data_IF_618046615057
#
_entry.id   IF_618046615057
#
_cell.length_a   1.000
_cell.length_b   1.000
_cell.length_c   1.000
_cell.angle_alpha   90.00
_cell.angle_beta   90.00
_cell.angle_gamma   90.00
#
_symmetry.space_group_name_H-M   'P 1'
#
loop_
_entity.id
_entity.type
_entity.pdbx_description
1 polymer ?
#
# COMPACT_ATOMS: atom_id res chain seq x y z
N UNK A 1 -2.16 -19.11 -10.34
CA UNK A 1 -3.01 -17.54 -10.15
C UNK A 1 -1.91 -16.96 -8.94
N UNK A 2 -1.14 -15.94 -9.29
CA UNK A 2 -0.50 -14.91 -8.10
C UNK A 2 -1.39 -14.12 -7.97
N UNK A 3 -1.71 -14.03 -6.43
CA UNK A 3 -2.76 -12.67 -6.13
C UNK A 3 -2.20 -11.21 -6.10
N UNK A 4 -2.26 -10.15 -6.58
CA UNK A 4 -2.16 -8.98 -6.16
C UNK A 4 -0.89 -8.62 -4.97
N UNK A 5 -1.77 -9.37 -3.74
CA UNK A 5 -1.00 -9.22 -2.74
C UNK A 5 0.79 -10.16 -2.74
N UNK A 6 0.73 -11.30 -3.50
CA UNK A 6 1.96 -12.15 -3.42
C UNK A 6 2.68 -11.57 -4.25
N UNK A 7 2.52 -10.75 -5.41
CA UNK A 7 3.43 -9.90 -5.83
C UNK A 7 4.06 -8.80 -5.57
N UNK A 8 3.52 -7.96 -4.77
CA UNK A 8 4.24 -7.18 -3.35
C UNK A 8 5.15 -7.70 -2.95
N UNK A 9 4.72 -8.27 -1.81
CA UNK A 9 5.49 -8.69 -1.03
C UNK A 9 7.09 -9.93 -1.93
N UNK A 10 6.54 -10.73 -3.07
CA UNK A 10 7.63 -11.31 -3.82
C UNK A 10 8.83 -10.35 -4.38
N UNK A 11 8.16 -9.14 -4.98
CA UNK A 11 9.17 -8.04 -5.69
C UNK A 11 10.26 -7.99 -4.43
N UNK A 12 9.80 -7.61 -2.98
CA UNK A 12 10.48 -7.06 -1.91
C UNK A 12 11.29 -8.18 -1.21
N UNK A 13 10.92 -9.22 -1.23
CA UNK A 13 11.61 -10.31 -0.55
C UNK A 13 12.65 -11.03 -1.73
N UNK A 14 12.45 -11.05 -3.20
CA UNK A 14 13.64 -11.55 -4.06
C UNK A 14 14.89 -10.63 -3.85
N UNK A 15 14.82 -9.41 -3.42
CA UNK A 15 16.05 -8.40 -2.62
C UNK A 15 16.57 -8.13 -1.18
N UNK A 16 16.04 -8.91 -0.28
CA UNK A 16 16.02 -9.71 0.98
C UNK A 16 15.12 -7.93 1.41
N UNK A 17 14.86 -6.85 0.74
CA UNK A 17 13.72 -5.77 1.09
C UNK A 17 12.56 -6.61 2.10
N UNK A 18 11.97 -5.12 2.53
CA UNK A 18 10.31 -5.26 3.19
C UNK A 18 10.06 -4.13 2.45
N UNK A 19 8.69 -5.03 2.03
CA UNK A 19 7.75 -3.76 1.95
C UNK A 19 7.34 -2.55 2.40
N UNK A 20 7.39 -1.25 2.10
CA UNK A 20 6.84 0.20 2.60
C UNK A 20 5.68 -0.35 3.85
N UNK A 21 6.12 -0.09 4.95
CA UNK A 21 4.75 0.21 5.85
C UNK A 21 4.99 1.45 6.74
N UNK A 22 3.35 1.97 7.05
CA UNK A 22 3.03 2.92 7.18
C UNK A 22 1.88 3.15 8.83
N UNK A 23 2.65 3.33 9.71
CA UNK A 23 1.62 3.57 10.65
C UNK A 23 1.56 4.92 11.14
N UNK A 24 1.53 5.69 10.59
CA UNK A 24 1.91 7.34 11.37
C UNK A 24 2.56 8.69 10.49
N UNK A 25 2.27 9.82 10.90
CA UNK A 25 2.66 10.94 9.85
C UNK A 25 4.20 10.67 9.69
N UNK A 26 4.99 10.51 10.67
CA UNK A 26 6.42 10.35 10.76
C UNK A 26 7.04 9.67 9.59
N UNK A 27 6.04 7.97 9.74
CA UNK A 27 6.47 7.31 8.61
C UNK A 27 6.30 7.40 7.22
N UNK A 28 4.90 8.02 7.04
CA UNK A 28 4.43 9.05 5.83
C UNK A 28 5.41 9.88 4.97
N UNK A 29 6.12 10.68 6.15
CA UNK A 29 6.72 11.80 5.81
C UNK A 29 8.58 11.46 5.57
N UNK A 30 8.51 10.30 6.33
CA UNK A 30 10.21 10.08 5.83
C UNK A 30 10.30 9.70 4.67
N UNK A 31 9.72 9.03 3.86
CA UNK A 31 9.40 8.54 2.31
C UNK A 31 9.20 9.52 1.44
N UNK A 32 8.79 10.43 1.56
CA UNK A 32 8.51 11.69 1.28
C UNK A 32 9.93 12.38 0.47
N UNK A 33 10.20 12.18 -1.05
CA UNK A 33 11.39 12.49 -1.61
C UNK A 33 12.54 11.53 -1.40
N UNK A 34 12.20 10.66 -0.71
CA UNK A 34 12.98 9.34 -0.99
C UNK A 34 12.80 8.26 -1.79
N UNK A 35 11.93 7.90 -2.38
CA UNK A 35 11.52 7.27 -3.28
C UNK A 35 10.99 7.76 -4.07
N UNK A 36 11.51 7.71 -5.67
CA UNK A 36 11.37 8.57 -6.65
C UNK A 36 10.17 7.58 -7.53
N UNK A 37 8.97 8.21 -8.33
CA UNK A 37 8.24 7.85 -8.72
C UNK A 37 7.02 7.06 -8.42
N UNK A 38 6.26 6.10 -8.39
CA UNK A 38 5.30 5.10 -7.76
C UNK A 38 6.28 3.71 -7.38
N UNK A 39 5.82 4.27 -5.82
CA UNK A 39 6.53 2.57 -5.43
C UNK A 39 5.71 1.64 -4.53
N UNK A 40 5.28 0.44 -4.84
CA UNK A 40 4.23 -0.09 -3.96
C UNK A 40 4.56 -0.11 -2.46
N UNK A 41 3.64 -0.09 -1.56
CA UNK A 41 3.30 -0.19 -0.89
C UNK A 41 3.16 -1.56 -0.16
N UNK A 42 3.85 -1.76 1.14
CA UNK A 42 3.06 -3.02 1.50
C UNK A 42 1.24 -3.37 2.05
N UNK A 43 0.24 -2.78 1.59
CA UNK A 43 -0.71 -2.98 1.20
C UNK A 43 -1.30 -4.02 0.95
N UNK A 44 -2.22 -5.04 1.82
CA UNK A 44 -2.44 -5.99 1.22
C UNK A 44 -4.15 -7.03 1.47
N UNK A 45 -4.85 -7.32 0.80
CA UNK A 45 -6.01 -8.07 0.66
C UNK A 45 -5.64 -9.27 1.62
N UNK A 46 -6.58 -9.22 2.96
CA UNK A 46 -6.48 -10.61 4.06
C UNK A 46 -7.74 -11.50 3.05
N UNK A 47 -7.24 -12.51 2.57
CA UNK A 47 -8.38 -13.73 1.87
C UNK A 47 -9.14 -13.84 2.91
N UNK A 48 -8.95 -14.22 3.87
CA UNK A 48 -9.81 -14.68 4.95
C UNK A 48 -10.87 -13.81 5.74
N UNK A 49 -10.21 -12.71 6.10
CA UNK A 49 -10.75 -11.55 7.19
C UNK A 49 -11.26 -10.72 5.95
N UNK A 50 -11.40 -10.58 4.49
CA UNK A 50 -11.34 -9.47 3.34
C UNK A 50 -11.01 -8.35 3.96
N UNK A 51 -10.16 -8.10 4.78
CA UNK A 51 -9.69 -6.32 5.51
C UNK A 51 -8.45 -6.49 4.86
N UNK A 52 -8.25 -4.80 4.52
CA UNK A 52 -6.99 -4.51 4.23
C UNK A 52 -6.31 -3.81 5.24
N UNK A 53 -5.20 -5.06 5.24
CA UNK A 53 -3.53 -5.40 6.48
C UNK A 53 -2.20 -4.74 5.65
N UNK A 54 -1.17 -4.65 6.25
CA UNK A 54 -0.19 -4.94 5.95
C UNK A 54 0.88 -5.74 5.96
N UNK A 55 1.44 -5.70 5.24
CA UNK A 55 2.54 -6.75 4.90
C UNK A 55 3.10 -8.04 5.91
N UNK A 56 3.32 -7.10 7.07
CA UNK A 56 3.98 -7.79 8.69
C UNK A 56 2.77 -7.99 9.18
N UNK A 57 1.30 -8.30 8.93
CA UNK A 57 0.23 -9.00 9.12
C UNK A 57 -0.58 -7.56 10.28
N UNK A 58 -0.09 -6.55 10.44
CA UNK A 58 -0.72 -5.37 10.88
C UNK A 58 -1.72 -4.74 10.45
N UNK A 59 -3.27 -4.22 11.35
CA UNK A 59 -4.18 -3.79 10.58
C UNK A 59 -3.82 -2.29 10.33
N UNK A 60 -4.88 -1.62 9.15
CA UNK A 60 -4.49 -0.32 8.47
C UNK A 60 -4.90 0.45 9.64
N UNK A 61 -4.18 1.30 10.53
CA UNK A 61 -4.39 2.08 11.54
C UNK A 61 -4.02 3.39 10.70
N UNK A 62 -3.32 3.73 10.04
CA UNK A 62 -3.14 5.12 9.12
C UNK A 62 -3.64 5.30 7.57
N UNK A 63 -3.96 6.33 7.49
CA UNK A 63 -4.74 6.75 5.97
C UNK A 63 -3.71 8.25 5.76
N UNK A 64 -3.54 8.84 4.89
CA UNK A 64 -3.06 9.78 4.95
C UNK A 64 -4.51 10.78 4.86
N UNK A 65 -4.50 12.05 5.01
CA UNK A 65 -5.90 12.96 4.44
C UNK A 65 -6.05 12.72 3.13
N UNK A 66 -5.23 13.04 2.63
CA UNK A 66 -5.15 13.27 0.85
C UNK A 66 -4.61 12.10 0.03
N UNK A 67 -5.63 11.23 -0.65
CA UNK A 67 -4.85 10.15 -1.76
C UNK A 67 -4.92 11.15 -3.20
N UNK A 68 -5.81 11.67 -3.31
CA UNK A 68 -5.94 12.22 -5.10
C UNK A 68 -6.55 14.05 -4.82
N UNK A 69 -6.62 14.74 -5.22
CA UNK A 69 -6.81 16.33 -4.75
C UNK A 69 -8.30 16.27 -3.94
N UNK A 70 -7.10 15.88 -2.38
CA UNK A 70 -8.52 16.16 -1.67
C UNK A 70 -9.75 14.66 -1.16
N UNK A 71 -9.59 13.62 -1.61
CA UNK A 71 -10.28 12.67 -0.88
C UNK A 71 -9.71 11.92 -0.33
N UNK A 72 -10.20 11.40 0.83
CA UNK A 72 -9.54 10.08 1.58
C UNK A 72 -10.11 8.56 0.67
N UNK A 73 -9.20 7.55 1.01
CA UNK A 73 -9.06 6.79 0.35
C UNK A 73 -10.49 5.24 0.84
N UNK A 74 -11.59 5.64 0.93
CA UNK A 74 -12.69 4.91 1.19
C UNK A 74 -12.75 3.74 0.79
N UNK A 75 -12.06 3.23 -0.12
CA UNK A 75 -12.00 1.72 -0.39
C UNK A 75 -11.47 1.07 0.47
N UNK A 76 -10.27 1.24 1.37
CA UNK A 76 -9.75 0.74 2.81
C UNK A 76 -10.58 0.06 3.82
N UNK A 77 -11.91 1.23 4.20
CA UNK A 77 -12.92 1.00 4.76
C UNK A 77 -13.75 -0.33 4.63
N UNK A 78 -14.02 -0.60 3.39
CA UNK A 78 -14.33 -1.76 2.84
C UNK A 78 -13.98 -3.41 2.42
N UNK A 79 -15.04 -4.44 2.69
CA UNK A 79 -14.37 -5.30 2.28
C UNK A 79 -13.46 -5.62 0.86
N UNK A 80 -11.49 -5.70 1.32
CA UNK A 80 -11.32 -5.33 0.30
C UNK A 80 -11.53 -7.39 -0.80
N UNK A 81 -10.91 -6.80 -2.19
CA UNK A 81 -11.39 -8.16 -3.21
C UNK A 81 -10.20 -7.97 -3.97
N UNK A 82 -9.96 -9.72 -4.50
CA UNK A 82 -8.44 -9.69 -5.24
C UNK A 82 -8.50 -9.37 -6.55
N UNK A 83 -9.04 -8.13 -6.64
CA UNK A 83 -8.94 -6.93 -8.10
C UNK A 83 -7.62 -7.40 -8.94
N UNK A 84 -6.41 -7.39 -8.51
CA UNK A 84 -5.59 -7.25 -8.90
C UNK A 84 -4.89 -5.76 -9.33
N UNK A 85 -5.24 -4.94 -8.21
CA UNK A 85 -4.85 -3.47 -7.56
C UNK A 85 -3.92 -3.47 -6.48
N UNK A 86 -3.19 -2.87 -6.38
CA UNK A 86 -2.11 -2.63 -5.17
C UNK A 86 -2.70 -0.82 -5.46
N UNK A 87 -1.64 -0.52 -3.69
CA UNK A 87 -1.63 0.81 -3.58
C UNK A 87 -0.07 1.45 -3.89
N UNK A 88 0.60 2.20 -4.12
CA UNK A 88 1.53 2.92 -4.55
C UNK A 88 2.31 4.42 -4.10
N UNK A 89 3.25 4.29 -3.09
CA UNK A 89 3.12 5.92 -2.63
C UNK A 89 3.92 6.97 -3.93
N UNK A 90 3.32 7.60 -4.06
CA UNK A 90 4.12 8.69 -5.09
C UNK A 90 5.06 9.65 -4.34
N UNK A 91 6.09 9.20 -4.47
CA UNK A 91 7.20 9.63 -3.95
C UNK A 91 7.62 11.70 -3.49
N UNK A 92 6.98 12.35 -5.21
CA UNK A 92 6.61 13.67 -5.25
C UNK A 92 5.99 14.78 -4.17
N UNK A 93 4.84 13.97 -3.82
CA UNK A 93 3.44 14.51 -3.13
C UNK A 93 3.11 13.38 -1.60
N UNK A 94 3.96 12.16 -1.94
CA UNK A 94 3.37 11.25 -0.36
C UNK A 94 1.90 10.47 -0.80
N UNK A 95 1.32 11.04 -1.70
CA UNK A 95 0.33 10.39 -1.49
C UNK A 95 -0.03 8.54 -2.14
N UNK A 96 -0.68 8.01 -1.82
CA UNK A 96 -1.11 6.90 -2.05
C UNK A 96 -2.24 6.96 -3.35
N UNK A 97 -1.54 6.06 -4.23
CA UNK A 97 -2.60 6.14 -5.81
C UNK A 97 -2.73 4.64 -5.88
N UNK A 98 -3.86 4.26 -6.29
CA UNK A 98 -4.26 2.95 -6.89
C UNK A 98 -3.49 2.50 -8.21
N UNK A 99 -3.08 1.52 -8.35
CA UNK A 99 -2.13 0.83 -9.71
C UNK A 99 -3.20 -1.03 -10.14
N UNK A 100 -2.94 -0.95 -11.32
CA UNK A 100 -3.04 -1.95 -11.75
C UNK A 100 -1.64 -2.88 -12.04
N UNK A 101 -1.86 -4.13 -11.28
CA UNK A 101 -0.66 -4.98 -11.26
C UNK A 101 -0.49 -5.55 -12.23
N UNK A 102 0.02 -5.62 -13.17
CA UNK A 102 0.62 -6.12 -14.42
C UNK A 102 1.13 -7.58 -14.28
#
# INVERSE_FOLDING_TARGET
FFNATDQITAVCMDVQGKPIIIHNEEHQTYWTGRVSGYTPIGLMCNNNTKLWEWADGSPVDYKPASYNNGKQLSALDYNCFDTGWSLNYKGNDGHWNPSEID
#
